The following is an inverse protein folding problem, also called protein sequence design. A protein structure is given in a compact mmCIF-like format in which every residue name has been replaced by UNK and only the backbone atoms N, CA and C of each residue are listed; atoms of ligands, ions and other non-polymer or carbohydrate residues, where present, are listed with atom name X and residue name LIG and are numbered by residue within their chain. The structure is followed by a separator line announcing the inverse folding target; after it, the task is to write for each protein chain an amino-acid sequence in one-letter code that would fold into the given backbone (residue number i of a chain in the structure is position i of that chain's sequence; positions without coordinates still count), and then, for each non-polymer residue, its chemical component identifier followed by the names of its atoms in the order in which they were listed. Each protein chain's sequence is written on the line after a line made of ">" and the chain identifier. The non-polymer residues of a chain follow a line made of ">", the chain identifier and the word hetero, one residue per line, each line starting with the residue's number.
data_IF_203735413559
#
_entry.id   IF_203735413559
#
_cell.length_a   1.000
_cell.length_b   1.000
_cell.length_c   1.000
_cell.angle_alpha   90.00
_cell.angle_beta   90.00
_cell.angle_gamma   90.00
#
_symmetry.space_group_name_H-M   'P 1'
#
loop_
_entity.id
_entity.type
_entity.pdbx_description
1 polymer ?
#
# COMPACT_ATOMS: atom_id res chain seq x y z
N UNK A 1 20.06 4.90 7.29
CA UNK A 1 19.05 5.49 8.11
C UNK A 1 17.73 4.48 8.13
N UNK A 2 17.79 3.69 8.67
CA UNK A 2 16.18 2.83 8.91
C UNK A 2 15.59 3.70 9.05
N UNK A 3 14.26 3.72 8.38
CA UNK A 3 13.28 5.04 8.55
C UNK A 3 12.04 3.64 8.46
N UNK A 4 11.65 3.02 9.99
CA UNK A 4 10.11 2.89 9.56
C UNK A 4 9.33 3.46 10.85
N UNK A 5 8.50 4.47 10.77
CA UNK A 5 7.79 4.75 11.68
C UNK A 5 6.79 5.07 11.20
N UNK A 6 5.67 4.32 11.83
CA UNK A 6 4.07 4.34 12.02
C UNK A 6 3.40 3.82 10.98
N UNK A 7 3.33 2.80 10.77
CA UNK A 7 1.95 2.27 10.24
C UNK A 7 0.73 2.16 10.95
N UNK A 8 -0.17 3.31 11.08
CA UNK A 8 -1.24 3.87 11.89
C UNK A 8 -2.66 2.24 11.17
N UNK A 9 -2.68 1.49 12.11
CA UNK A 9 -4.05 0.91 11.69
C UNK A 9 -5.92 1.27 11.98
N UNK A 10 -5.97 1.48 10.91
CA UNK A 10 -7.46 1.49 11.08
C UNK A 10 -7.85 1.21 11.30
N UNK A 11 -8.81 1.32 12.99
CA UNK A 11 -9.56 0.52 13.61
C UNK A 11 -10.73 0.13 12.61
N UNK A 12 -11.31 -0.86 12.43
CA UNK A 12 -12.77 -1.31 11.81
C UNK A 12 -13.32 -1.35 12.86
N UNK A 13 -15.15 -0.33 12.67
CA UNK A 13 -15.92 -0.15 13.83
C UNK A 13 -16.40 -1.56 13.78
N UNK A 14 -16.64 -2.66 14.77
CA UNK A 14 -17.46 -3.64 14.87
C UNK A 14 -18.64 -3.26 15.19
N UNK A 15 -19.69 -3.46 14.76
CA UNK A 15 -21.13 -3.42 15.10
C UNK A 15 -21.58 -4.57 15.58
N UNK A 16 -21.91 -4.28 16.88
CA UNK A 16 -22.74 -5.49 17.79
C UNK A 16 -23.62 -4.80 18.60
N UNK A 17 -24.96 -4.83 18.61
CA UNK A 17 -26.15 -4.47 19.11
C UNK A 17 -25.98 -5.45 20.46
N UNK A 18 -26.68 -4.62 21.47
CA UNK A 18 -27.85 -5.36 22.87
C UNK A 18 -27.92 -4.21 23.32
N UNK A 19 -29.34 -4.61 23.95
CA UNK A 19 -30.20 -3.57 24.95
C UNK A 19 -29.95 -3.48 26.21
N UNK A 20 -30.07 -2.25 27.08
CA UNK A 20 -30.51 -2.54 28.56
C UNK A 20 -30.68 -1.19 28.89
N UNK A 21 -31.33 -0.37 28.72
CA UNK A 21 -32.50 -0.40 29.48
C UNK A 21 -32.34 0.74 30.92
N UNK A 22 -32.07 1.74 30.47
CA UNK A 22 -31.99 3.02 31.76
C UNK A 22 -32.77 4.41 31.36
N UNK A 23 -33.69 4.50 32.25
CA UNK A 23 -34.58 5.74 31.90
C UNK A 23 -34.18 7.24 32.20
N UNK A 24 -33.99 7.97 31.38
CA UNK A 24 -34.03 9.31 31.78
C UNK A 24 -34.67 10.67 31.22
N UNK A 25 -35.58 10.56 32.13
CA UNK A 25 -37.10 11.74 31.61
C UNK A 25 -36.58 13.32 31.08
N UNK A 26 -36.77 12.93 29.86
CA UNK A 26 -37.14 14.17 29.32
C UNK A 26 -38.04 15.08 29.03
N UNK A 27 -38.42 16.25 30.21
CA UNK A 27 -39.22 16.87 30.13
C UNK A 27 -39.55 17.79 29.03
N UNK A 28 -41.00 16.95 28.79
CA UNK A 28 -41.55 17.98 27.19
C UNK A 28 -42.10 18.88 28.02
N UNK A 29 -41.88 19.84 27.32
CA UNK A 29 -42.16 21.36 27.64
C UNK A 29 -43.09 21.39 26.63
N UNK A 30 -44.16 21.64 26.59
CA UNK A 30 -45.53 21.75 25.65
C UNK A 30 -45.59 22.86 25.19
N UNK A 31 -45.14 23.20 24.05
CA UNK A 31 -45.24 25.14 23.32
C UNK A 31 -46.77 24.39 22.97
N UNK A 32 -47.80 25.90 23.23
CA UNK A 32 -49.21 25.67 22.23
C UNK A 32 -48.98 26.38 21.08
N UNK A 33 -49.15 26.03 20.52
CA UNK A 33 -50.44 26.52 19.25
C UNK A 33 -49.93 28.23 18.60
N UNK A 34 -48.90 28.40 18.10
CA UNK A 34 -49.86 29.91 17.13
C UNK A 34 -48.71 29.85 15.78
N UNK A 35 -48.73 29.63 14.89
CA UNK A 35 -48.69 30.66 13.18
C UNK A 35 -47.61 29.82 12.82
N UNK A 36 -48.13 29.24 11.21
CA UNK A 36 -47.13 28.98 10.52
C UNK A 36 -46.82 29.87 9.22
N UNK A 37 -45.98 31.49 9.60
CA UNK A 37 -45.70 32.18 9.05
C UNK A 37 -44.10 33.09 9.83
N UNK A 38 -43.66 32.49 10.01
CA UNK A 38 -42.01 32.80 9.99
C UNK A 38 -40.78 32.00 9.99
N UNK A 39 -40.00 32.52 9.06
CA UNK A 39 -38.58 31.78 8.84
C UNK A 39 -37.99 32.28 9.86
N UNK A 40 -37.35 32.16 10.69
CA UNK A 40 -36.17 32.81 11.32
C UNK A 40 -35.35 32.19 10.69
N UNK A 41 -34.71 33.00 9.59
CA UNK A 41 -33.58 33.72 9.38
C UNK A 41 -32.35 33.57 10.18
N UNK A 42 -31.87 32.44 10.45
CA UNK A 42 -30.85 31.61 11.35
C UNK A 42 -29.60 32.37 10.77
N UNK A 43 -29.17 33.48 11.09
CA UNK A 43 -28.11 34.44 10.53
C UNK A 43 -27.13 33.58 12.03
N UNK A 44 -26.30 33.18 11.55
CA UNK A 44 -25.34 32.15 12.24
C UNK A 44 -24.24 33.19 11.71
N UNK A 45 -23.45 33.81 12.58
CA UNK A 45 -22.19 34.70 11.93
C UNK A 45 -20.88 33.89 11.43
N UNK A 46 -20.49 34.23 10.31
CA UNK A 46 -19.52 33.67 9.20
C UNK A 46 -18.25 33.82 10.59
N UNK A 47 -18.22 32.52 11.58
CA UNK A 47 -16.85 32.61 12.18
C UNK A 47 -15.63 32.49 10.78
N UNK A 48 -15.11 33.68 10.61
CA UNK A 48 -14.07 33.59 9.66
C UNK A 48 -13.20 32.24 10.16
N UNK A 49 -12.98 31.17 9.79
CA UNK A 49 -11.45 30.08 9.69
C UNK A 49 -10.44 30.70 10.41
N UNK A 50 -9.87 30.90 11.28
CA UNK A 50 -8.51 31.83 11.69
C UNK A 50 -7.57 31.91 10.33
N UNK A 51 -6.90 32.67 10.82
CA UNK A 51 -5.91 33.35 10.03
C UNK A 51 -4.78 32.85 9.84
N UNK A 52 -4.60 31.62 10.03
CA UNK A 52 -3.04 30.63 9.95
C UNK A 52 -3.47 29.73 8.82
N UNK A 53 -2.61 30.08 7.50
CA UNK A 53 -2.99 28.96 6.84
C UNK A 53 -2.07 28.26 6.54
N UNK A 54 -0.69 28.54 7.03
CA UNK A 54 0.18 27.70 7.51
C UNK A 54 0.00 26.68 8.40
N UNK A 55 -0.95 26.60 9.43
CA UNK A 55 -1.29 25.50 9.72
C UNK A 55 -2.23 24.27 9.38
N UNK A 56 -3.07 24.94 9.18
CA UNK A 56 -4.07 24.58 7.39
C UNK A 56 -3.10 23.13 6.76
N UNK A 57 -2.23 23.80 6.06
CA UNK A 57 -1.24 23.43 5.38
C UNK A 57 -0.70 22.13 5.13
N UNK A 58 0.39 22.84 6.92
CA UNK A 58 1.10 21.38 7.66
C UNK A 58 0.70 20.35 7.66
N UNK A 59 -0.53 20.25 8.38
CA UNK A 59 -1.30 18.86 8.56
C UNK A 59 -1.37 17.71 7.74
N UNK A 60 -1.85 18.51 6.35
CA UNK A 60 -1.89 17.85 4.97
C UNK A 60 -0.59 17.54 4.33
N UNK A 61 0.17 18.45 4.51
CA UNK A 61 1.83 18.77 3.33
C UNK A 61 2.57 18.03 4.01
N UNK A 62 2.77 17.74 5.64
CA UNK A 62 3.54 16.95 6.15
C UNK A 62 3.58 15.42 5.64
N UNK A 63 2.13 14.41 6.18
CA UNK A 63 2.54 12.77 5.55
C UNK A 63 2.45 12.79 4.50
N UNK A 64 1.88 13.90 3.15
CA UNK A 64 1.98 13.87 2.16
C UNK A 64 4.02 13.69 1.63
N UNK A 65 4.39 14.66 2.10
CA UNK A 65 6.01 14.85 1.89
C UNK A 65 6.92 13.75 2.18
N UNK A 66 6.53 13.31 3.76
CA UNK A 66 6.87 12.21 4.55
C UNK A 66 6.71 10.86 3.26
N UNK A 67 5.69 10.71 2.91
CA UNK A 67 5.38 9.22 2.09
C UNK A 67 5.91 9.53 1.05
N UNK A 68 6.18 10.32 0.20
CA UNK A 68 6.86 11.13 -0.99
C UNK A 68 8.67 10.57 -1.14
N UNK A 69 8.94 11.30 0.10
CA UNK A 69 10.84 10.90 0.58
C UNK A 69 10.69 9.33 0.86
N UNK A 70 9.58 8.49 1.52
CA UNK A 70 9.81 7.42 1.97
C UNK A 70 9.79 6.53 0.18
N UNK A 71 8.97 7.01 -0.55
CA UNK A 71 8.85 6.36 -2.31
C UNK A 71 9.91 6.63 -2.69
N UNK A 72 10.90 8.00 -2.43
CA UNK A 72 12.05 7.86 -3.33
C UNK A 72 13.11 7.02 -3.09
N UNK A 73 13.37 7.13 -1.19
CA UNK A 73 14.41 6.61 -0.29
C UNK A 73 14.27 4.67 -1.23
N UNK A 74 13.44 4.36 -1.40
CA UNK A 74 12.84 3.17 -1.71
C UNK A 74 13.65 2.98 -3.44
N UNK A 75 13.06 3.85 -4.19
CA UNK A 75 13.60 4.25 -5.74
C UNK A 75 15.21 4.19 -5.85
N UNK A 76 15.65 4.76 -5.35
CA UNK A 76 17.04 5.02 -4.68
C UNK A 76 17.85 3.91 -4.75
N UNK A 77 16.98 2.62 -3.47
CA UNK A 77 17.86 1.58 -3.33
C UNK A 77 18.02 0.44 -3.90
N UNK A 78 16.94 0.70 -4.46
CA UNK A 78 16.20 -0.21 -5.79
C UNK A 78 17.69 0.11 -7.03
N UNK A 79 17.65 1.04 -7.26
CA UNK A 79 18.99 1.65 -8.31
C UNK A 79 19.66 1.15 -8.25
N UNK A 80 20.45 1.28 -7.10
CA UNK A 80 21.67 1.08 -6.29
C UNK A 80 21.72 -0.37 -6.52
N UNK A 81 20.87 -0.65 -6.42
CA UNK A 81 21.05 -2.66 -6.29
C UNK A 81 20.88 -2.63 -7.95
N UNK A 82 20.23 -2.43 -8.81
CA UNK A 82 20.38 -3.17 -10.30
C UNK A 82 21.74 -2.44 -10.90
N UNK A 83 22.52 -1.31 -10.45
CA UNK A 83 23.12 -0.80 -11.18
C UNK A 83 24.62 -1.96 -10.41
N UNK A 84 24.45 -2.77 -9.25
CA UNK A 84 25.31 -3.47 -8.55
C UNK A 84 25.40 -4.60 -9.41
N UNK A 85 24.38 -5.15 -9.73
CA UNK A 85 23.63 -6.61 -10.84
C UNK A 85 23.88 -6.44 -12.06
N UNK A 86 23.75 -4.95 -12.75
CA UNK A 86 23.40 -5.47 -14.32
C UNK A 86 24.40 -4.61 -14.76
N UNK A 87 25.25 -3.15 -13.89
CA UNK A 87 26.31 -1.92 -14.30
C UNK A 87 25.37 -0.50 -13.99
N UNK A 88 26.02 0.70 -14.65
CA UNK A 88 25.54 1.88 -14.58
C UNK A 88 24.66 2.65 -15.98
N UNK A 89 24.93 1.72 -16.72
CA UNK A 89 24.29 1.80 -17.90
C UNK A 89 23.06 1.87 -18.38
N UNK A 90 21.70 2.49 -18.42
CA UNK A 90 20.28 2.50 -18.49
C UNK A 90 20.10 1.43 -19.77
N UNK A 91 20.60 1.46 -21.05
CA UNK A 91 20.72 1.38 -22.40
C UNK A 91 20.93 -0.58 -22.14
N UNK A 92 22.25 -0.95 -21.60
CA UNK A 92 21.79 -2.16 -21.14
C UNK A 92 21.52 -2.89 -20.20
N UNK A 93 21.19 -2.24 -19.15
CA UNK A 93 20.54 -3.38 -18.04
C UNK A 93 18.84 -3.27 -18.05
N UNK A 94 17.91 -3.64 -18.74
CA UNK A 94 16.26 -3.30 -18.70
C UNK A 94 15.60 -3.17 -17.25
N UNK A 95 16.63 -3.53 -16.26
CA UNK A 95 15.85 -3.78 -15.21
C UNK A 95 15.95 -2.08 -14.47
N UNK A 96 17.52 -1.73 -14.99
CA UNK A 96 17.53 -0.04 -14.07
C UNK A 96 17.27 1.12 -14.90
N UNK A 97 16.64 0.52 -16.46
CA UNK A 97 16.27 1.55 -17.24
C UNK A 97 14.48 1.22 -16.90
N UNK A 98 13.96 0.35 -16.28
CA UNK A 98 12.31 0.20 -16.13
C UNK A 98 12.67 0.97 -14.29
N UNK A 99 13.21 1.00 -13.38
CA UNK A 99 13.38 1.59 -12.26
C UNK A 99 13.85 2.70 -12.70
N UNK A 100 14.52 3.52 -13.52
CA UNK A 100 14.71 4.95 -14.49
C UNK A 100 13.17 5.57 -14.49
N UNK A 101 12.52 4.96 -15.42
CA UNK A 101 10.99 5.28 -15.77
C UNK A 101 10.11 5.47 -14.52
N UNK A 102 10.11 4.59 -13.77
CA UNK A 102 9.28 4.56 -12.72
C UNK A 102 9.35 5.92 -11.52
N UNK A 103 10.64 5.98 -11.71
CA UNK A 103 11.49 7.07 -10.73
C UNK A 103 10.62 8.63 -11.34
N UNK A 104 10.88 8.55 -12.84
CA UNK A 104 10.19 9.75 -13.46
C UNK A 104 8.97 9.70 -13.60
N UNK A 105 8.29 9.05 -13.87
CA UNK A 105 7.01 8.56 -13.19
C UNK A 105 6.27 9.60 -11.65
N UNK A 106 7.13 8.75 -11.02
CA UNK A 106 6.76 9.66 -9.41
C UNK A 106 7.20 10.93 -9.31
N UNK A 107 7.88 11.64 -10.27
CA UNK A 107 8.36 12.81 -10.42
C UNK A 107 9.75 13.27 -9.40
N UNK A 108 10.38 12.19 -9.51
CA UNK A 108 11.89 12.50 -8.81
C UNK A 108 12.71 13.18 -9.60
N UNK A 109 13.38 13.74 -9.35
CA UNK A 109 14.38 15.23 -9.81
C UNK A 109 15.51 14.12 -10.29
N UNK A 110 15.88 14.76 -11.84
CA UNK A 110 16.96 13.81 -12.12
C UNK A 110 18.18 13.52 -11.31
N UNK A 111 18.86 14.73 -11.12
CA UNK A 111 19.93 14.93 -10.71
C UNK A 111 19.78 13.78 -9.26
N UNK A 112 18.64 13.32 -8.86
CA UNK A 112 18.82 12.34 -7.56
C UNK A 112 19.00 11.11 -7.91
N UNK A 113 18.25 10.96 -9.48
CA UNK A 113 18.56 9.65 -10.13
C UNK A 113 20.32 9.45 -10.76
N UNK A 114 20.21 10.57 -11.22
CA UNK A 114 22.10 10.34 -11.51
C UNK A 114 22.86 9.81 -10.34
N UNK A 115 22.87 10.51 -9.61
CA UNK A 115 23.50 10.53 -7.87
C UNK A 115 23.54 9.06 -7.58
N UNK A 116 21.68 8.39 -7.80
CA UNK A 116 21.98 6.94 -7.15
C UNK A 116 23.09 6.26 -7.80
N UNK A 117 22.39 6.36 -9.56
CA UNK A 117 23.74 5.98 -10.39
C UNK A 117 24.97 5.15 -10.53
N UNK A 118 25.67 6.69 -9.87
CA UNK A 118 27.07 7.27 -9.79
C UNK A 118 27.28 6.98 -8.08
N UNK A 119 26.60 6.79 -7.40
CA UNK A 119 26.76 6.30 -5.91
C UNK A 119 26.39 5.18 -5.62
N UNK A 120 26.75 4.50 -6.59
CA UNK A 120 26.28 2.83 -6.12
C UNK A 120 27.78 1.98 -5.89
N UNK A 121 28.59 2.53 -7.05
CA UNK A 121 29.97 1.88 -6.56
C UNK A 121 30.92 2.15 -4.63
N UNK A 122 30.27 3.18 -4.51
CA UNK A 122 30.52 3.40 -3.26
C UNK A 122 29.62 3.06 -2.16
N UNK A 123 28.65 2.44 -2.37
CA UNK A 123 27.50 2.58 -1.55
C UNK A 123 28.42 0.89 -0.61
N UNK A 124 27.91 0.84 0.76
CA UNK A 124 28.20 -0.27 1.60
C UNK A 124 27.13 -1.31 0.74
N UNK A 125 27.50 -2.66 0.88
CA UNK A 125 26.39 -4.08 0.43
C UNK A 125 25.12 -4.04 0.81
N UNK A 126 24.64 -4.32 0.01
CA UNK A 126 23.27 -4.47 0.25
C UNK A 126 22.91 -5.64 0.32
N UNK A 127 21.96 -6.03 1.01
CA UNK A 127 21.73 -7.26 1.28
C UNK A 127 20.07 -7.36 1.54
N UNK A 128 19.83 -8.26 0.40
CA UNK A 128 18.72 -8.60 0.37
C UNK A 128 18.00 -9.90 1.73
N UNK A 129 17.34 -9.82 2.71
CA UNK A 129 16.76 -10.61 3.82
C UNK A 129 15.74 -10.31 3.74
N UNK A 130 15.10 -11.82 3.87
CA UNK A 130 13.57 -12.51 4.40
C UNK A 130 13.19 -12.72 5.80
N UNK A 131 12.38 -11.96 6.17
CA UNK A 131 12.09 -12.21 7.58
C UNK A 131 10.31 -12.52 7.60
N UNK A 132 10.44 -13.48 8.60
CA UNK A 132 9.13 -14.21 8.65
C UNK A 132 8.18 -13.48 10.31
N UNK A 133 6.91 -13.42 10.12
CA UNK A 133 6.50 -12.76 11.61
C UNK A 133 5.00 -13.26 11.42
N UNK A 134 4.54 -13.77 13.09
CA UNK A 134 3.28 -13.28 13.30
C UNK A 134 2.46 -12.57 13.25
N UNK A 135 1.56 -11.33 12.86
CA UNK A 135 0.73 -10.74 13.54
C UNK A 135 -0.40 -10.81 14.47
N UNK A 136 -1.09 -9.94 14.23
CA UNK A 136 -2.04 -9.86 15.96
C UNK A 136 -3.34 -10.36 15.15
N UNK A 137 -4.02 -11.13 16.11
CA UNK A 137 -5.32 -12.18 15.22
C UNK A 137 -4.48 -13.58 14.63
N UNK A 138 -3.46 -14.16 14.70
CA UNK A 138 -2.84 -14.84 14.21
C UNK A 138 -2.13 -14.81 12.50
N UNK A 139 -2.54 -13.70 11.88
CA UNK A 139 -2.09 -13.26 10.28
C UNK A 139 -0.44 -13.63 10.66
N UNK A 140 0.03 -14.75 9.40
CA UNK A 140 1.17 -15.13 9.00
C UNK A 140 1.97 -14.16 8.09
N UNK A 141 3.05 -13.22 8.07
CA UNK A 141 3.45 -12.00 6.97
C UNK A 141 4.52 -12.83 6.96
N UNK A 142 5.23 -11.84 5.87
CA UNK A 142 6.16 -12.45 4.99
C UNK A 142 6.98 -11.10 4.55
N UNK A 143 8.06 -10.58 5.08
CA UNK A 143 8.55 -8.82 5.31
C UNK A 143 9.94 -9.13 4.69
N UNK A 144 9.98 -8.76 3.58
CA UNK A 144 10.60 -8.43 1.92
C UNK A 144 12.09 -7.25 2.38
N UNK A 145 13.06 -7.00 3.08
CA UNK A 145 13.84 -6.09 3.27
C UNK A 145 15.37 -6.34 2.35
N UNK A 146 15.70 -4.84 1.78
CA UNK A 146 16.33 -4.45 1.20
C UNK A 146 17.23 -3.70 2.31
N UNK A 147 18.75 -4.13 2.63
CA UNK A 147 19.13 -3.01 3.85
C UNK A 147 20.79 -3.24 3.69
N UNK A 148 21.45 -1.98 3.96
CA UNK A 148 22.97 -2.12 4.40
C UNK A 148 23.28 -3.04 5.48
N UNK A 149 22.65 -3.11 6.94
CA UNK A 149 22.56 -3.82 7.73
C UNK A 149 21.44 -4.86 8.30
N UNK A 150 21.55 -5.69 8.00
CA UNK A 150 20.54 -7.00 8.91
C UNK A 150 20.32 -6.96 9.84
N UNK A 151 21.07 -7.06 10.99
CA UNK A 151 21.11 -7.04 12.47
C UNK A 151 20.37 -5.51 12.93
N UNK A 152 20.65 -4.29 12.28
CA UNK A 152 19.83 -2.89 12.74
C UNK A 152 18.49 -3.57 12.10
N UNK A 153 18.48 -3.69 10.84
CA UNK A 153 16.92 -4.30 10.30
C UNK A 153 16.22 -4.90 11.66
N UNK A 154 16.57 -6.25 11.59
CA UNK A 154 16.10 -7.07 12.64
C UNK A 154 15.59 -6.64 13.73
N UNK A 155 16.29 -5.50 13.93
CA UNK A 155 15.99 -5.03 15.84
C UNK A 155 15.07 -4.33 15.93
N UNK A 156 15.14 -3.27 14.83
CA UNK A 156 14.04 -2.58 14.44
C UNK A 156 12.10 -2.96 14.03
N UNK A 157 12.65 -4.56 13.30
CA UNK A 157 11.14 -5.09 13.00
C UNK A 157 11.08 -6.06 13.93
N UNK A 158 11.80 -6.51 14.68
CA UNK A 158 11.13 -7.00 16.34
C UNK A 158 10.86 -6.11 17.09
N UNK A 159 11.49 -5.05 17.16
CA UNK A 159 10.60 -3.64 18.05
C UNK A 159 9.51 -3.66 17.24
N UNK A 160 8.80 -2.90 16.05
CA UNK A 160 7.58 -2.89 14.79
C UNK A 160 6.67 -3.80 15.43
N UNK A 161 7.56 -5.06 15.20
CA UNK A 161 6.28 -6.17 15.73
C UNK A 161 5.55 -6.10 17.08
N UNK A 162 6.76 -6.26 17.91
CA UNK A 162 6.30 -6.12 19.41
C UNK A 162 5.42 -5.25 19.76
N UNK A 163 5.56 -4.23 19.39
CA UNK A 163 4.37 -3.16 19.71
C UNK A 163 3.28 -2.69 18.85
N UNK A 164 2.95 -3.82 18.24
CA UNK A 164 1.42 -4.52 16.84
C UNK A 164 1.21 -5.36 17.25
N UNK A 165 1.35 -6.02 18.74
CA UNK A 165 0.97 -7.69 19.01
C UNK A 165 1.58 -8.32 18.10
N UNK A 166 2.65 -8.58 17.12
CA UNK A 166 3.13 -9.26 16.62
C UNK A 166 4.47 -9.78 17.12
N UNK A 167 5.00 -11.03 16.56
CA UNK A 167 6.02 -11.63 16.73
C UNK A 167 6.85 -12.04 15.94
N UNK A 168 8.18 -12.20 15.54
CA UNK A 168 8.99 -13.15 14.74
C UNK A 168 8.93 -14.48 15.03
N UNK A 169 8.82 -15.10 13.54
CA UNK A 169 7.83 -16.81 13.89
C UNK A 169 8.30 -17.20 12.77
N UNK A 170 8.60 -18.25 12.21
CA UNK A 170 8.96 -19.25 11.45
C UNK A 170 6.95 -19.30 10.82
N UNK A 171 7.04 -18.82 9.35
CA UNK A 171 6.24 -19.05 8.40
C UNK A 171 5.98 -19.40 6.87
N UNK A 172 7.20 -19.74 6.67
CA UNK A 172 7.63 -19.78 5.61
C UNK A 172 6.46 -21.22 4.67
N UNK A 173 6.73 -22.46 5.41
CA UNK A 173 5.22 -23.26 5.38
C UNK A 173 4.10 -23.05 4.88
N UNK A 174 3.80 -21.65 5.66
CA UNK A 174 2.20 -21.00 4.99
C UNK A 174 2.46 -20.32 3.73
N UNK A 175 3.55 -20.06 2.94
CA UNK A 175 3.47 -19.44 1.68
C UNK A 175 4.56 -20.50 0.78
N UNK A 176 4.24 -20.59 -0.46
CA UNK A 176 4.95 -20.71 -1.59
C UNK A 176 5.35 -19.73 -2.37
N UNK A 177 5.83 -19.80 -3.28
CA UNK A 177 6.38 -18.81 -4.44
C UNK A 177 6.00 -19.53 -5.94
N UNK A 178 5.39 -18.35 -6.14
CA UNK A 178 4.40 -19.05 -7.23
C UNK A 178 4.54 -17.73 -8.54
N UNK A 179 4.31 -17.51 -10.24
CA UNK A 179 4.46 -17.13 -10.64
C UNK A 179 3.07 -16.61 -11.11
N UNK A 180 2.21 -15.31 -11.21
CA UNK A 180 0.99 -15.29 -11.39
C UNK A 180 1.23 -14.49 -12.70
N UNK A 181 0.13 -14.36 -13.48
CA UNK A 181 -0.07 -13.49 -15.12
C UNK A 181 -1.32 -13.00 -15.35
N UNK A 182 -1.42 -12.14 -15.19
CA UNK A 182 -2.68 -11.57 -15.32
C UNK A 182 -3.55 -11.08 -16.91
N UNK A 183 -4.12 -11.79 -17.43
CA UNK A 183 -4.91 -11.58 -18.80
C UNK A 183 -6.12 -10.87 -18.63
N UNK A 184 -6.17 -10.20 -19.69
CA UNK A 184 -7.78 -9.42 -20.02
C UNK A 184 -8.72 -10.29 -20.09
N UNK A 185 -9.75 -9.91 -19.88
CA UNK A 185 -10.79 -10.61 -20.64
C UNK A 185 -11.32 -10.76 -22.33
N UNK A 186 -10.21 -9.85 -23.00
CA UNK A 186 -10.97 -9.53 -24.30
C UNK A 186 -9.57 -10.57 -25.03
N UNK A 187 -9.78 -10.73 -26.22
CA UNK A 187 -8.93 -11.14 -27.18
C UNK A 187 -8.02 -10.40 -27.70
N UNK A 188 -6.68 -10.32 -28.56
CA UNK A 188 -6.21 -9.18 -29.65
C UNK A 188 -7.75 -8.98 -30.65
N UNK A 189 -8.18 -9.60 -30.87
CA UNK A 189 -9.52 -9.25 -31.71
C UNK A 189 -10.53 -8.93 -31.15
N UNK A 190 -10.60 -8.33 -29.74
CA UNK A 190 -11.51 -7.42 -29.14
C UNK A 190 -12.45 -8.88 -28.73
N UNK A 191 -12.48 -9.57 -29.08
CA UNK A 191 -14.00 -10.90 -28.71
C UNK A 191 -13.58 -11.53 -26.97
N UNK A 192 -14.43 -11.33 -26.64
CA UNK A 192 -14.64 -11.59 -24.89
C UNK A 192 -14.41 -13.25 -24.98
N UNK A 193 -13.36 -13.40 -23.75
CA UNK A 193 -12.82 -14.94 -23.82
C UNK A 193 -13.26 -15.40 -22.77
N UNK A 194 -14.11 -16.74 -23.06
CA UNK A 194 -15.35 -17.31 -22.13
C UNK A 194 -14.45 -18.00 -21.03
N UNK A 195 -14.59 -18.43 -20.04
CA UNK A 195 -13.75 -18.93 -18.83
C UNK A 195 -13.65 -20.31 -19.21
N UNK A 196 -13.97 -20.82 -20.06
CA UNK A 196 -13.85 -22.54 -20.36
C UNK A 196 -12.83 -22.18 -21.95
N UNK A 197 -12.63 -21.26 -22.51
CA UNK A 197 -11.72 -21.04 -22.93
C UNK A 197 -10.15 -20.30 -22.41
N UNK A 198 -10.19 -19.98 -21.65
CA UNK A 198 -9.12 -19.40 -20.83
C UNK A 198 -8.63 -20.83 -19.86
N UNK A 199 -9.63 -21.50 -19.39
CA UNK A 199 -9.47 -22.59 -18.59
C UNK A 199 -8.58 -23.67 -19.53
N UNK A 200 -8.83 -23.76 -20.40
CA UNK A 200 -8.15 -25.06 -21.76
C UNK A 200 -6.92 -24.12 -21.79
N UNK A 201 -6.60 -22.97 -22.31
CA UNK A 201 -5.42 -22.40 -22.62
C UNK A 201 -4.39 -22.06 -21.62
N UNK A 202 -5.11 -22.22 -20.26
CA UNK A 202 -4.43 -22.32 -19.14
C UNK A 202 -3.79 -23.47 -18.75
N UNK A 203 -4.83 -24.48 -18.63
CA UNK A 203 -4.34 -26.15 -18.31
C UNK A 203 -3.10 -26.23 -20.35
N UNK A 204 -3.48 -26.15 -20.59
CA UNK A 204 -2.31 -26.17 -22.04
C UNK A 204 -1.11 -25.64 -21.90
N UNK A 205 -0.77 -24.24 -21.14
CA UNK A 205 0.27 -23.23 -20.89
C UNK A 205 1.03 -24.46 -19.46
N UNK A 206 0.28 -25.54 -18.64
CA UNK A 206 0.32 -26.13 -17.63
C UNK A 206 0.50 -24.64 -16.48
N UNK A 207 -0.61 -23.83 -16.34
CA UNK A 207 -0.80 -23.25 -15.18
C UNK A 207 -1.69 -24.34 -14.46
N UNK A 208 -1.36 -24.24 -12.66
CA UNK A 208 -1.63 -24.43 -11.80
C UNK A 208 -3.11 -23.88 -10.81
N UNK A 209 -3.58 -23.06 -11.43
CA UNK A 209 -4.69 -22.38 -10.73
C UNK A 209 -4.98 -21.15 -11.68
N UNK A 210 -6.69 -21.36 -11.66
CA UNK A 210 -7.05 -19.70 -12.48
C UNK A 210 -8.16 -18.94 -12.01
N UNK A 211 -7.85 -18.10 -11.70
CA UNK A 211 -9.27 -16.98 -10.89
C UNK A 211 -9.84 -16.23 -11.81
N UNK A 212 -11.22 -15.82 -11.40
CA UNK A 212 -11.50 -14.59 -12.36
C UNK A 212 -11.30 -13.87 -11.08
N UNK A 213 -11.42 -11.88 -11.30
CA UNK A 213 -11.36 -11.13 -10.32
C UNK A 213 -12.09 -10.12 -11.26
N UNK A 214 -12.72 -9.30 -10.62
CA UNK A 214 -13.47 -8.29 -11.22
C UNK A 214 -12.43 -6.91 -9.92
N UNK A 215 -11.80 -6.26 -10.64
CA UNK A 215 -10.79 -5.20 -10.14
C UNK A 215 -11.50 -4.06 -10.24
N UNK A 216 -12.00 -3.25 -8.98
CA UNK A 216 -12.19 -2.07 -8.70
C UNK A 216 -12.07 -0.78 -9.15
N UNK A 217 -10.96 -0.96 -9.37
CA UNK A 217 -10.56 0.25 -10.08
C UNK A 217 -10.11 1.16 -11.66
N UNK A 218 -10.70 -0.19 -12.61
CA UNK A 218 -10.59 -0.45 -13.24
C UNK A 218 -11.55 -0.96 -13.91
N UNK A 219 -12.61 -0.54 -14.29
CA UNK A 219 -14.15 -1.47 -15.27
C UNK A 219 -13.31 -2.52 -16.13
N UNK A 220 -12.56 -3.71 -16.24
CA UNK A 220 -11.57 -4.92 -16.93
C UNK A 220 -12.39 -5.49 -16.15
N UNK A 221 -13.06 -7.14 -16.78
CA UNK A 221 -12.75 -8.61 -16.14
C UNK A 221 -11.23 -8.80 -16.27
N UNK A 222 -11.04 -9.04 -15.48
CA UNK A 222 -9.08 -10.05 -15.64
C UNK A 222 -9.11 -11.23 -14.91
N UNK A 223 -8.82 -11.94 -16.05
CA UNK A 223 -8.24 -13.75 -15.30
C UNK A 223 -6.88 -13.15 -14.50
N UNK A 224 -6.50 -13.95 -13.19
CA UNK A 224 -5.28 -13.99 -12.88
C UNK A 224 -5.49 -16.14 -13.04
N UNK A 225 -4.14 -15.95 -13.96
CA UNK A 225 -3.81 -17.31 -14.16
C UNK A 225 -2.47 -17.40 -13.41
N UNK A 226 -2.88 -18.42 -12.18
CA UNK A 226 -1.22 -18.85 -11.55
C UNK A 226 -0.73 -19.68 -11.78
N UNK A 227 0.35 -19.89 -11.99
CA UNK A 227 1.09 -20.66 -11.01
C UNK A 227 0.76 -20.17 -9.54
N UNK A 228 0.16 -20.86 -9.03
CA UNK A 228 -0.68 -19.87 -8.14
C UNK A 228 -0.04 -19.02 -6.52
N UNK A 229 0.43 -18.24 -5.83
CA UNK A 229 0.27 -17.49 -5.12
C UNK A 229 -0.29 -16.23 -4.88
N UNK A 230 -1.23 -16.37 -3.73
CA UNK A 230 -1.75 -14.92 -3.60
C UNK A 230 -0.98 -14.30 -2.98
N UNK A 231 -0.43 -13.05 -3.10
CA UNK A 231 0.12 -11.75 -2.31
C UNK A 231 -0.94 -10.87 -1.96
#
# INVERSE_FOLDING_TARGET
>A
MSLIRRFCFSYWRCLRSSASGGQEALVRLRCPSLSPYVACLHTSAITSAGHNKWSKVKHIKGPKDAARSRLFAKLTMMIKVAVKEGGSNPDFNPYLYQLVEQARQRNMPKTSIEAAIKGADKAKPTSYALYQARGPGGCSLIIEILTDNTNRSFSELRLLLNKNGGTHTDVLHCFNKKGVVTVQTQDRDGKPVQLEQALDLAIQAGAEDVQEMQDEEEEKDIYKVGRGVYL
#
